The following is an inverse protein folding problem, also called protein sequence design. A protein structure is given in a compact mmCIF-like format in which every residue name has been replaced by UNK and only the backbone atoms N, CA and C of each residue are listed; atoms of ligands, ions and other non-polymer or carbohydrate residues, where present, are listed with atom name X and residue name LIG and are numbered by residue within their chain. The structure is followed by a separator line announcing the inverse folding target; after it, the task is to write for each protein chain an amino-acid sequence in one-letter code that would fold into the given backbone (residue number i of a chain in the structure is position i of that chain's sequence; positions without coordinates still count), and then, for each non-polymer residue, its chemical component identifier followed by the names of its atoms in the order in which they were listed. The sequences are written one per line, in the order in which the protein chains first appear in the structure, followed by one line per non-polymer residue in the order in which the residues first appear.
data_IF_056954440331
#
_entry.id   IF_056954440331
#
_cell.length_a   1.000
_cell.length_b   1.000
_cell.length_c   1.000
_cell.angle_alpha   90.00
_cell.angle_beta   90.00
_cell.angle_gamma   90.00
#
_symmetry.space_group_name_H-M   'P 1'
#
loop_
_entity.id
_entity.type
_entity.pdbx_description
1 polymer ?
#
# COMPACT_ATOMS: atom_id res chain seq x y z
N UNK A 1 -17.81 -2.82 -7.91
CA UNK A 1 -16.06 -2.76 -7.94
C UNK A 1 -15.13 -3.19 -8.33
N UNK A 2 -14.14 -3.04 -8.73
CA UNK A 2 -13.27 -3.37 -9.92
C UNK A 2 -11.99 -2.93 -9.18
N UNK A 3 -11.22 -4.24 -8.73
CA UNK A 3 -9.88 -4.36 -8.62
C UNK A 3 -9.11 -5.40 -8.97
N UNK A 4 -8.02 -5.35 -8.69
CA UNK A 4 -6.97 -6.44 -9.11
C UNK A 4 -6.79 -7.49 -7.90
N UNK A 5 -6.33 -7.47 -6.62
CA UNK A 5 -6.01 -8.01 -5.98
C UNK A 5 -7.25 -8.63 -4.43
N UNK A 6 -7.20 -9.43 -4.15
CA UNK A 6 -8.23 -9.58 -2.58
C UNK A 6 -7.25 -10.76 -2.12
N UNK A 7 -7.74 -10.82 -1.21
CA UNK A 7 -6.82 -11.67 0.17
C UNK A 7 -8.03 -13.25 -0.15
N UNK A 8 -7.56 -14.24 -0.14
CA UNK A 8 -5.86 -14.44 -0.01
C UNK A 8 -4.86 -14.03 -1.12
N UNK A 9 -5.09 -13.95 -1.92
CA UNK A 9 -4.33 -13.34 -3.00
C UNK A 9 -3.70 -11.72 -3.36
N UNK A 10 -2.88 -11.56 -2.35
CA UNK A 10 -2.97 -9.62 -2.25
C UNK A 10 -1.10 -9.73 -2.20
N UNK A 11 -0.34 -8.92 -2.66
CA UNK A 11 0.71 -8.67 -3.04
C UNK A 11 0.93 -7.18 -2.27
N UNK A 12 -0.08 -6.38 -1.66
CA UNK A 12 -0.03 -5.39 -1.12
C UNK A 12 -0.60 -4.26 -0.52
N UNK A 13 -0.78 -2.97 -0.32
CA UNK A 13 -1.68 -2.55 0.04
C UNK A 13 -3.02 -2.39 -0.36
N UNK A 14 -2.90 -2.60 -1.78
CA UNK A 14 -4.44 -2.62 -3.23
C UNK A 14 -5.04 -3.56 -2.17
N UNK A 15 -4.95 -4.91 -2.36
CA UNK A 15 -5.72 -6.19 -1.74
C UNK A 15 -6.27 -5.84 -0.40
N UNK A 16 -5.67 -4.99 0.78
CA UNK A 16 -5.59 -4.88 1.95
C UNK A 16 -6.83 -4.00 1.97
N UNK A 17 -6.66 -2.67 1.18
CA UNK A 17 -7.47 -1.67 1.03
C UNK A 17 -9.13 -2.24 0.57
N UNK A 18 -9.14 -3.08 -0.47
CA UNK A 18 -10.26 -3.98 -1.02
C UNK A 18 -10.63 -4.78 -0.60
N UNK A 19 -10.24 -5.12 0.45
CA UNK A 19 -10.93 -6.31 1.59
C UNK A 19 -11.20 -4.93 2.49
N UNK A 20 -10.77 -4.19 3.29
CA UNK A 20 -11.24 -3.50 4.26
C UNK A 20 -12.45 -2.66 4.16
N UNK A 21 -12.59 -2.03 3.11
CA UNK A 21 -13.32 -1.62 2.32
C UNK A 21 -14.63 -2.13 1.91
N UNK A 22 -14.32 -3.22 1.27
CA UNK A 22 -16.03 -4.24 0.74
C UNK A 22 -16.86 -4.48 2.34
N UNK A 23 -15.85 -5.20 3.47
CA UNK A 23 -16.44 -5.83 4.59
C UNK A 23 -17.18 -4.57 5.18
N UNK A 24 -16.46 -3.16 5.12
CA UNK A 24 -17.41 -1.90 5.86
C UNK A 24 -18.20 -1.40 5.45
N UNK A 25 -18.21 -1.44 3.88
CA UNK A 25 -19.64 -0.57 3.21
C UNK A 25 -20.34 -2.10 3.11
N UNK A 26 -20.48 -3.50 3.17
CA UNK A 26 -21.34 -4.12 3.63
C UNK A 26 -22.00 -4.34 4.50
N UNK A 27 -21.30 -4.36 5.97
CA UNK A 27 -21.98 -4.40 6.89
C UNK A 27 -22.60 -2.96 7.02
N UNK A 28 -22.34 -2.00 6.41
CA UNK A 28 -23.79 -0.57 5.83
C UNK A 28 -24.44 -0.94 5.31
N UNK A 29 -24.70 -2.47 4.72
CA UNK A 29 -26.04 -2.45 3.57
C UNK A 29 -25.81 -2.11 2.46
N UNK A 30 -24.71 -2.02 1.68
CA UNK A 30 -24.21 -1.67 0.66
C UNK A 30 -24.06 -3.13 -0.23
N UNK A 31 -24.72 -3.41 -1.29
CA UNK A 31 -24.80 -4.90 -1.97
C UNK A 31 -23.49 -4.54 -2.73
N UNK A 32 -22.56 -5.33 -3.11
CA UNK A 32 -21.06 -5.17 -3.86
C UNK A 32 -20.96 -6.11 -4.92
N UNK A 33 -20.73 -6.17 -5.90
CA UNK A 33 -20.09 -6.84 -6.81
C UNK A 33 -18.62 -6.48 -6.76
N UNK A 34 -17.91 -7.22 -6.56
CA UNK A 34 -16.33 -6.96 -6.53
C UNK A 34 -15.55 -7.86 -7.76
N UNK A 35 -15.33 -7.46 -8.83
CA UNK A 35 -14.76 -7.92 -10.01
C UNK A 35 -13.32 -8.04 -9.76
N UNK A 36 -12.53 -9.43 -9.97
CA UNK A 36 -11.13 -9.08 -10.37
C UNK A 36 -10.52 -10.33 -11.16
N UNK A 37 -9.15 -10.08 -11.08
CA UNK A 37 -8.74 -11.00 -12.35
C UNK A 37 -8.95 -12.43 -11.72
N UNK A 38 -9.22 -14.00 -12.28
CA UNK A 38 -9.33 -15.00 -12.03
C UNK A 38 -8.01 -15.89 -11.11
N UNK A 39 -7.61 -16.24 -10.09
CA UNK A 39 -7.04 -16.34 -9.26
C UNK A 39 -6.73 -18.14 -9.46
N UNK A 40 -5.19 -18.70 -8.85
CA UNK A 40 -5.14 -20.47 -8.67
C UNK A 40 -6.25 -20.80 -8.10
N UNK A 41 -6.98 -20.30 -7.24
CA UNK A 41 -7.52 -20.91 -6.06
C UNK A 41 -9.18 -19.91 -5.91
N UNK A 42 -9.99 -20.18 -6.28
CA UNK A 42 -11.63 -19.58 -6.06
C UNK A 42 -11.52 -18.88 -4.83
N UNK A 43 -11.63 -17.51 -4.91
CA UNK A 43 -11.82 -16.42 -3.71
C UNK A 43 -13.70 -16.31 -3.44
N UNK A 44 -13.76 -16.85 -2.16
CA UNK A 44 -15.75 -16.32 -1.63
C UNK A 44 -15.23 -15.10 -0.50
N UNK A 45 -16.49 -14.73 -0.59
CA UNK A 45 -16.76 -13.63 0.14
C UNK A 45 -18.00 -14.68 1.37
N UNK A 46 -17.51 -14.47 3.15
CA UNK A 46 -18.72 -14.68 3.90
C UNK A 46 -20.02 -13.65 4.41
N UNK A 47 -19.70 -13.00 3.22
CA UNK A 47 -20.98 -11.84 3.15
C UNK A 47 -21.91 -12.06 2.49
N UNK A 48 -23.18 -12.20 2.50
CA UNK A 48 -24.06 -12.22 1.67
C UNK A 48 -23.94 -11.38 0.33
N UNK A 49 -24.07 -10.36 0.63
CA UNK A 49 -23.76 -8.64 -0.07
C UNK A 49 -23.04 -8.56 -0.51
N UNK A 50 -22.00 -9.54 -0.52
CA UNK A 50 -20.44 -9.18 -1.39
C UNK A 50 -20.05 -10.48 -2.28
N UNK A 51 -20.27 -10.42 -3.55
CA UNK A 51 -19.95 -11.19 -4.65
C UNK A 51 -18.79 -10.84 -5.13
N UNK A 52 -17.53 -11.66 -5.22
CA UNK A 52 -16.21 -11.82 -5.36
C UNK A 52 -16.63 -12.80 -6.88
N UNK A 53 -16.48 -12.38 -8.34
CA UNK A 53 -16.54 -11.95 -9.28
C UNK A 53 -15.36 -11.82 -10.32
N UNK A 54 -14.32 -13.56 -10.19
CA UNK A 54 -13.10 -13.59 -10.86
C UNK A 54 -13.65 -13.77 -12.71
N UNK A 55 -12.50 -13.14 -13.41
CA UNK A 55 -12.71 -12.36 -15.02
C UNK A 55 -11.51 -12.96 -15.46
N UNK A 56 -11.71 -13.44 -16.40
CA UNK A 56 -10.81 -13.89 -17.43
C UNK A 56 -9.84 -15.31 -16.67
N UNK A 57 -7.90 -14.80 -17.34
CA UNK A 57 -7.43 -16.11 -16.82
C UNK A 57 -6.74 -15.78 -15.66
N UNK A 58 -5.85 -16.52 -15.15
CA UNK A 58 -4.96 -16.16 -13.85
C UNK A 58 -4.37 -15.32 -13.85
N UNK A 59 -4.38 -14.06 -13.12
CA UNK A 59 -3.41 -13.12 -12.63
C UNK A 59 -2.19 -13.40 -12.85
N UNK A 60 -1.27 -11.94 -13.19
CA UNK A 60 0.18 -12.37 -13.44
C UNK A 60 0.35 -11.51 -12.29
N UNK A 61 1.41 -11.70 -11.42
CA UNK A 61 1.65 -10.66 -10.30
C UNK A 61 3.29 -10.49 -10.83
N UNK A 62 3.37 -8.98 -11.14
CA UNK A 62 5.05 -9.08 -11.93
C UNK A 62 5.89 -8.74 -10.85
N UNK A 63 5.44 -8.91 -9.22
CA UNK A 63 6.18 -9.09 -8.18
C UNK A 63 6.58 -10.18 -7.60
N UNK A 64 6.05 -11.48 -8.24
CA UNK A 64 6.49 -13.31 -8.34
C UNK A 64 7.36 -13.32 -8.28
N UNK A 65 7.96 -13.20 -9.66
CA UNK A 65 9.31 -13.22 -10.53
C UNK A 65 9.63 -12.03 -10.80
N UNK A 66 10.45 -11.17 -10.27
CA UNK A 66 11.55 -9.75 -10.39
C UNK A 66 12.64 -9.95 -11.76
N UNK A 67 13.32 -11.30 -11.88
CA UNK A 67 13.97 -12.05 -12.83
C UNK A 67 13.33 -12.29 -13.94
N UNK A 68 12.26 -12.27 -14.55
CA UNK A 68 12.01 -12.32 -15.87
C UNK A 68 11.27 -11.30 -16.43
N UNK A 69 11.71 -10.33 -17.51
CA UNK A 69 11.67 -9.03 -17.87
C UNK A 69 10.74 -9.55 -19.17
N UNK A 70 10.04 -10.83 -19.28
CA UNK A 70 9.00 -11.11 -20.27
C UNK A 70 7.94 -11.04 -19.59
N UNK A 71 8.06 -11.29 -18.05
CA UNK A 71 6.79 -10.97 -17.34
C UNK A 71 5.98 -9.65 -16.95
N UNK A 72 7.34 -8.57 -17.85
CA UNK A 72 6.39 -7.44 -17.91
C UNK A 72 5.32 -7.18 -18.80
N UNK A 73 5.69 -7.37 -19.99
CA UNK A 73 4.96 -7.08 -21.27
C UNK A 73 3.60 -8.16 -21.05
N UNK A 74 3.91 -9.25 -20.24
CA UNK A 74 2.89 -10.52 -20.32
C UNK A 74 1.68 -9.56 -19.07
N UNK A 75 2.78 -8.98 -18.29
CA UNK A 75 1.50 -8.19 -17.37
C UNK A 75 0.76 -6.92 -17.86
N UNK A 76 1.08 -6.52 -18.71
CA UNK A 76 0.18 -5.57 -19.44
C UNK A 76 -0.44 -5.98 -20.68
N UNK A 77 -0.33 -6.98 -21.35
CA UNK A 77 -1.11 -7.67 -22.02
C UNK A 77 -2.39 -7.75 -20.96
N UNK A 78 -2.37 -8.83 -19.65
CA UNK A 78 -2.92 -9.03 -19.20
C UNK A 78 -4.13 -8.36 -18.29
N UNK A 79 -3.28 -7.02 -18.31
CA UNK A 79 -4.24 -5.68 -17.74
C UNK A 79 -5.55 -5.37 -19.14
N UNK A 80 -4.76 -4.88 -20.25
CA UNK A 80 -5.43 -4.65 -20.95
C UNK A 80 -6.85 -5.69 -21.16
N UNK A 81 -6.36 -7.08 -21.26
CA UNK A 81 -7.00 -7.82 -21.59
C UNK A 81 -8.28 -8.58 -20.81
N UNK A 82 -8.08 -8.11 -18.77
CA UNK A 82 -8.84 -7.57 -18.31
C UNK A 82 -9.90 -6.86 -18.39
N UNK A 83 -9.66 -5.65 -18.51
CA UNK A 83 -10.21 -4.91 -18.66
C UNK A 83 -11.20 -4.76 -19.97
N UNK A 84 -11.01 -5.37 -21.23
CA UNK A 84 -12.00 -5.97 -22.14
C UNK A 84 -12.93 -6.69 -21.66
N UNK A 85 -12.40 -7.62 -20.71
CA UNK A 85 -13.25 -9.13 -20.30
C UNK A 85 -14.24 -8.21 -19.66
N UNK A 86 -13.47 -7.07 -18.59
CA UNK A 86 -14.52 -6.94 -17.57
C UNK A 86 -15.76 -6.10 -18.32
N UNK A 87 -15.23 -5.12 -19.56
CA UNK A 87 -16.57 -4.13 -20.29
C UNK A 87 -17.42 -5.28 -20.83
N UNK A 88 -16.64 -6.50 -21.38
CA UNK A 88 -18.31 -7.45 -21.94
C UNK A 88 -18.99 -8.01 -20.63
N UNK A 89 -18.02 -8.44 -19.87
CA UNK A 89 -18.88 -9.62 -18.42
C UNK A 89 -19.81 -8.66 -17.73
N UNK A 90 -19.38 -7.77 -17.21
CA UNK A 90 -19.81 -6.56 -16.55
C UNK A 90 -21.56 -5.86 -17.06
N UNK A 91 -22.72 -6.30 -16.38
CA UNK A 91 -23.81 -6.27 -16.55
C UNK A 91 -24.61 -6.76 -15.74
N UNK A 92 -25.77 -6.02 -15.50
CA UNK A 92 -26.47 -5.55 -14.43
C UNK A 92 -26.92 -4.22 -14.12
N UNK A 93 -27.98 -4.08 -13.25
CA UNK A 93 -28.01 -2.29 -13.13
C UNK A 93 -27.27 -1.94 -11.59
N UNK A 94 -26.45 -1.45 -11.82
CA UNK A 94 -25.20 -1.05 -10.79
C UNK A 94 -25.85 0.35 -10.99
N UNK A 95 -25.70 0.85 -9.34
CA UNK A 95 -25.74 2.57 -9.05
C UNK A 95 -24.50 3.41 -9.06
N UNK A 96 -23.66 2.46 -9.38
CA UNK A 96 -22.02 3.11 -9.88
C UNK A 96 -21.11 2.67 -9.98
N UNK A 97 -20.15 2.55 -10.43
CA UNK A 97 -18.42 1.99 -10.50
C UNK A 97 -17.76 2.73 -9.76
N UNK A 98 -17.14 1.79 -8.77
CA UNK A 98 -16.15 2.44 -8.02
C UNK A 98 -14.46 1.59 -8.91
N UNK A 99 -13.61 2.37 -9.26
CA UNK A 99 -12.56 1.29 -9.80
C UNK A 99 -11.35 2.09 -8.50
N UNK A 100 -10.07 0.86 -9.02
CA UNK A 100 -8.64 0.94 -7.77
C UNK A 100 -7.94 1.10 -8.87
N UNK A 101 -7.23 2.01 -8.77
CA UNK A 101 -5.94 2.70 -9.73
C UNK A 101 -5.31 2.37 -11.34
N UNK A 102 -4.82 1.90 -12.09
CA UNK A 102 -4.54 2.32 -13.09
C UNK A 102 -4.94 0.69 -13.86
N UNK A 103 -4.96 -0.07 -13.16
CA UNK A 103 -5.20 -2.01 -13.55
C UNK A 103 -6.77 -1.71 -14.07
N UNK A 104 -7.68 -0.61 -13.20
CA UNK A 104 -8.85 -0.76 -13.94
C UNK A 104 -9.38 0.14 -14.58
N UNK A 105 -8.32 1.66 -14.51
CA UNK A 105 -9.50 2.73 -14.97
C UNK A 105 -9.88 2.77 -16.37
N UNK A 106 -9.08 1.91 -17.40
CA UNK A 106 -9.68 1.37 -18.79
C UNK A 106 -10.84 1.16 -18.64
N UNK A 107 -11.20 -0.08 -17.82
CA UNK A 107 -12.95 -0.79 -17.97
C UNK A 107 -13.92 0.38 -16.40
N UNK A 108 -13.14 1.39 -15.93
CA UNK A 108 -13.98 1.99 -15.24
C UNK A 108 -14.56 3.19 -16.26
N UNK A 109 -14.31 3.76 -17.21
CA UNK A 109 -14.14 4.65 -18.06
C UNK A 109 -15.16 3.99 -19.07
N UNK A 110 -14.71 2.71 -19.56
CA UNK A 110 -15.98 2.14 -20.77
C UNK A 110 -17.46 1.65 -20.43
N UNK A 111 -16.82 1.31 -18.94
CA UNK A 111 -18.50 0.96 -18.62
C UNK A 111 -19.10 2.05 -17.94
N UNK A 112 -18.87 2.87 -17.57
CA UNK A 112 -19.71 4.57 -17.22
C UNK A 112 -20.54 4.62 -18.33
N UNK A 113 -19.89 4.59 -19.85
CA UNK A 113 -20.09 5.08 -21.03
C UNK A 113 -21.18 4.11 -21.32
N UNK A 114 -21.22 2.76 -21.24
CA UNK A 114 -21.63 1.65 -21.35
C UNK A 114 -23.06 1.38 -20.66
N UNK A 115 -23.34 1.43 -19.53
CA UNK A 115 -24.28 1.32 -18.43
C UNK A 115 -24.82 2.68 -17.81
N UNK A 116 -24.33 4.28 -18.61
CA UNK A 116 -24.70 5.36 -17.96
C UNK A 116 -25.05 5.44 -16.50
N UNK A 117 -24.21 4.94 -15.63
CA UNK A 117 -23.66 4.73 -14.32
C UNK A 117 -22.42 5.80 -13.79
N UNK A 118 -22.54 6.70 -12.39
CA UNK A 118 -21.35 7.34 -11.97
C UNK A 118 -20.40 6.65 -11.62
N UNK A 119 -18.48 6.93 -12.09
CA UNK A 119 -17.68 6.25 -12.19
C UNK A 119 -16.66 6.94 -11.05
N UNK A 120 -16.46 6.13 -9.71
CA UNK A 120 -15.79 6.79 -8.82
C UNK A 120 -14.25 6.05 -8.73
N UNK A 121 -13.08 6.40 -8.47
CA UNK A 121 -11.58 5.56 -8.49
C UNK A 121 -10.94 6.33 -7.25
N UNK A 122 -10.90 5.42 -6.88
CA UNK A 122 -9.62 5.46 -5.90
C UNK A 122 -7.97 5.57 -6.47
N UNK A 123 -7.24 6.07 -6.24
CA UNK A 123 -6.18 6.13 -6.15
C UNK A 123 -4.84 6.12 -5.70
N UNK A 124 -4.21 4.59 -5.21
CA UNK A 124 -3.47 4.37 -4.12
C UNK A 124 -1.97 4.50 -4.60
N UNK A 125 -1.34 4.61 -5.68
CA UNK A 125 -0.50 5.26 -6.05
C UNK A 125 -0.57 5.69 -7.72
N UNK A 126 0.77 6.54 -8.02
CA UNK A 126 0.66 7.00 -9.33
C UNK A 126 2.00 6.41 -10.08
N UNK A 127 2.33 6.70 -10.91
CA UNK A 127 3.63 6.45 -11.93
C UNK A 127 4.75 6.99 -11.41
N UNK A 128 4.36 8.04 -10.80
CA UNK A 128 5.61 8.96 -9.75
C UNK A 128 5.84 8.94 -8.86
N UNK A 129 4.81 7.78 -8.31
CA UNK A 129 5.01 6.92 -6.66
C UNK A 129 6.15 5.85 -7.16
N UNK A 130 5.42 4.96 -8.29
CA UNK A 130 6.04 3.53 -8.71
C UNK A 130 7.38 4.07 -8.92
N UNK A 131 7.96 5.23 -9.88
CA UNK A 131 9.00 5.13 -10.37
C UNK A 131 9.88 5.76 -9.50
N UNK A 132 9.97 5.86 -8.16
CA UNK A 132 10.49 6.90 -7.30
C UNK A 132 10.81 8.25 -7.80
N UNK A 133 9.78 9.08 -8.79
CA UNK A 133 10.07 10.27 -8.89
C UNK A 133 11.59 10.22 -10.09
N UNK A 134 12.19 9.56 -10.67
CA UNK A 134 13.10 9.36 -11.36
C UNK A 134 13.01 9.47 -12.51
N UNK A 135 12.40 8.40 -13.08
CA UNK A 135 11.96 8.35 -14.70
C UNK A 135 10.46 8.17 -14.41
N UNK A 136 9.68 8.55 -14.74
CA UNK A 136 8.19 8.15 -14.39
C UNK A 136 8.09 7.98 -16.31
N UNK A 137 7.13 7.09 -16.38
CA UNK A 137 6.72 6.97 -18.03
C UNK A 137 5.69 7.24 -18.18
N UNK A 138 5.78 7.55 -19.72
CA UNK A 138 4.72 8.62 -20.03
C UNK A 138 3.37 7.59 -20.16
N UNK A 139 3.46 6.49 -20.58
CA UNK A 139 2.84 5.49 -21.09
C UNK A 139 1.46 5.57 -20.02
N UNK A 140 2.13 5.28 -18.56
CA UNK A 140 1.07 5.03 -17.75
C UNK A 140 0.67 6.19 -17.13
N UNK A 141 1.39 7.40 -17.39
CA UNK A 141 0.75 8.93 -16.96
C UNK A 141 -0.73 9.11 -17.89
N UNK A 142 -0.28 8.88 -19.17
CA UNK A 142 -1.40 8.74 -19.72
C UNK A 142 -2.46 8.12 -19.42
N UNK A 143 -2.49 6.75 -19.10
CA UNK A 143 -3.31 6.43 -18.74
C UNK A 143 -4.12 6.77 -18.01
N UNK A 144 -3.41 6.99 -16.50
CA UNK A 144 -3.62 6.92 -15.29
C UNK A 144 -4.50 9.26 -15.55
N UNK A 145 -3.80 9.33 -16.41
CA UNK A 145 -4.47 10.90 -16.28
C UNK A 145 -5.82 11.19 -17.37
N UNK A 146 -6.20 9.97 -18.07
CA UNK A 146 -6.98 9.38 -18.73
C UNK A 146 -8.80 8.88 -18.34
N UNK A 147 -8.03 7.97 -16.96
CA UNK A 147 -9.14 7.76 -16.26
C UNK A 147 -9.46 8.82 -15.09
N UNK A 148 -8.04 9.68 -14.61
CA UNK A 148 -8.76 10.67 -13.79
C UNK A 148 -9.79 11.88 -14.03
N UNK A 149 -9.28 12.19 -15.18
CA UNK A 149 -10.00 12.72 -15.83
C UNK A 149 -11.66 12.60 -16.26
N UNK A 150 -11.58 11.44 -16.77
CA UNK A 150 -12.90 10.90 -16.92
C UNK A 150 -13.92 10.53 -15.63
N UNK A 151 -13.35 10.02 -14.88
CA UNK A 151 -13.68 10.21 -13.35
C UNK A 151 -15.08 11.15 -12.94
N UNK A 152 -16.28 11.04 -12.47
CA UNK A 152 -16.95 11.67 -11.90
C UNK A 152 -16.00 12.25 -10.07
N UNK A 153 -15.53 11.59 -9.00
CA UNK A 153 -14.81 11.76 -8.26
C UNK A 153 -13.83 11.03 -8.22
N UNK A 154 -12.97 11.51 -7.08
CA UNK A 154 -11.93 11.10 -7.28
C UNK A 154 -11.46 10.65 -5.81
N UNK A 155 -10.84 9.59 -4.70
CA UNK A 155 -10.37 8.82 -3.57
C UNK A 155 -8.65 9.42 -4.04
N UNK A 156 -8.65 10.16 -3.51
CA UNK A 156 -7.11 9.75 -3.01
C UNK A 156 -6.23 9.58 -1.64
N UNK A 157 -5.52 8.57 -1.15
CA UNK A 157 -5.51 7.94 0.13
C UNK A 157 -4.22 9.00 0.77
N UNK A 158 -3.71 10.03 0.56
CA UNK A 158 -3.42 10.97 1.43
C UNK A 158 -3.41 12.86 0.50
N UNK A 159 -3.18 13.62 1.40
CA UNK A 159 -3.18 15.07 1.08
C UNK A 159 -1.49 15.14 -0.37
N UNK A 160 -1.01 14.31 0.27
CA UNK A 160 0.39 14.01 -0.71
C UNK A 160 0.19 13.51 -1.94
N UNK A 161 -0.37 12.81 -2.14
CA UNK A 161 -1.86 12.03 -3.66
C UNK A 161 -2.41 13.07 -4.07
N UNK A 162 -3.26 13.31 -3.45
CA UNK A 162 -4.25 14.84 -3.88
C UNK A 162 -3.30 15.85 -4.75
N UNK A 163 -2.04 15.97 -3.83
CA UNK A 163 -1.21 17.49 -4.38
C UNK A 163 -0.54 16.21 -5.56
N UNK A 164 -0.20 15.26 -6.03
CA UNK A 164 0.19 14.78 -7.12
C UNK A 164 -0.61 14.55 -8.21
N UNK A 165 -1.70 14.54 -8.25
CA UNK A 165 -2.99 14.25 -8.89
C UNK A 165 -3.53 15.75 -9.40
N UNK A 166 -3.54 16.62 -8.71
CA UNK A 166 -3.73 18.18 -9.09
C UNK A 166 -2.39 18.70 -9.73
N UNK A 167 -1.19 18.55 -9.15
CA UNK A 167 0.16 19.33 -10.26
C UNK A 167 1.10 18.81 -10.96
N UNK A 168 0.50 17.11 -11.05
CA UNK A 168 1.24 16.65 -12.06
C UNK A 168 0.41 15.50 -13.18
N UNK A 169 -1.19 15.41 -12.71
CA UNK A 169 -1.99 15.24 -13.64
C UNK A 169 -3.01 16.42 -14.29
N UNK A 170 -2.98 17.48 -13.40
CA UNK A 170 -4.02 18.84 -13.63
C UNK A 170 -5.32 18.12 -13.28
N UNK A 171 -5.82 17.36 -12.85
CA UNK A 171 -7.24 17.05 -11.87
C UNK A 171 -7.64 17.95 -11.27
N UNK A 172 -8.77 18.44 -11.12
CA UNK A 172 -9.42 19.10 -10.96
C UNK A 172 -9.75 18.94 -9.05
N UNK A 173 -8.74 19.78 -8.08
CA UNK A 173 -8.58 19.93 -6.95
C UNK A 173 -10.74 19.31 -6.33
N UNK A 174 -11.76 19.82 -6.72
CA UNK A 174 -12.64 19.43 -6.12
C UNK A 174 -13.36 18.37 -6.76
N UNK A 175 -13.15 17.47 -7.65
CA UNK A 175 -13.32 16.20 -7.66
C UNK A 175 -12.37 15.22 -6.99
N UNK A 176 -11.60 15.91 -5.94
CA UNK A 176 -10.35 15.03 -5.25
C UNK A 176 -11.00 15.42 -3.72
N UNK A 177 -11.50 13.94 -3.17
CA UNK A 177 -11.52 14.18 -1.72
C UNK A 177 -10.52 13.18 -1.16
N UNK A 178 -9.57 13.41 0.31
CA UNK A 178 -8.87 12.73 0.63
C UNK A 178 -9.70 11.69 1.75
N UNK A 179 -9.27 10.15 1.74
CA UNK A 179 -9.75 8.96 2.63
C UNK A 179 -8.66 8.36 2.56
N UNK A 180 -8.03 8.67 4.04
CA UNK A 180 -6.97 7.99 4.37
C UNK A 180 -6.92 6.53 4.86
N UNK A 181 -6.23 5.63 4.48
CA UNK A 181 -6.43 4.10 4.68
C UNK A 181 -6.64 4.13 6.14
N UNK A 182 -7.23 2.62 6.26
CA UNK A 182 -7.21 2.06 7.71
C UNK A 182 -6.54 0.54 7.88
N UNK A 183 -6.43 0.46 9.55
CA UNK A 183 -5.76 -1.04 9.35
C UNK A 183 -6.57 -1.88 10.62
N UNK A 184 -6.50 -3.53 10.48
CA UNK A 184 -7.08 -4.23 11.05
C UNK A 184 -5.85 -4.42 12.73
N UNK A 185 -6.45 -4.15 13.55
CA UNK A 185 -5.41 -4.21 14.69
C UNK A 185 -4.97 -5.85 14.54
N UNK A 186 -2.98 -5.64 15.09
CA UNK A 186 -2.75 -6.69 15.10
C UNK A 186 -2.58 -7.34 16.88
N UNK A 187 -2.37 -6.33 17.73
CA UNK A 187 -2.01 -6.04 18.81
C UNK A 187 -0.40 -6.27 19.31
N UNK A 188 -0.34 -6.69 20.00
CA UNK A 188 1.17 -6.02 21.09
C UNK A 188 1.92 -7.82 21.26
N UNK A 189 3.04 -7.85 21.30
CA UNK A 189 3.40 -8.50 21.29
C UNK A 189 4.53 -8.32 21.99
N UNK A 190 5.62 -9.56 22.62
CA UNK A 190 6.87 -9.56 23.11
C UNK A 190 7.82 -8.88 21.87
N UNK A 191 8.64 -8.19 22.64
CA UNK A 191 9.58 -7.41 21.70
C UNK A 191 10.83 -7.83 21.82
N UNK A 192 11.87 -7.74 20.75
CA UNK A 192 13.26 -7.83 20.68
C UNK A 192 14.18 -7.46 20.17
N UNK A 193 15.32 -7.29 20.38
CA UNK A 193 16.12 -5.82 19.64
C UNK A 193 16.46 -6.21 17.87
N UNK A 194 15.24 -6.68 17.08
CA UNK A 194 14.78 -6.26 15.85
C UNK A 194 14.16 -4.87 15.17
N UNK A 195 15.50 -4.12 14.64
CA UNK A 195 14.81 -3.28 13.37
C UNK A 195 14.52 -3.92 12.05
N UNK A 196 12.82 -3.91 12.53
CA UNK A 196 12.03 -3.85 10.54
C UNK A 196 11.91 -3.30 9.58
N UNK A 197 12.23 -3.63 8.56
CA UNK A 197 11.73 -2.99 7.69
C UNK A 197 10.99 -4.26 6.70
N UNK A 198 9.32 -3.39 6.37
CA UNK A 198 8.47 -4.69 5.72
C UNK A 198 7.98 -4.10 4.25
N UNK A 199 8.44 -4.38 2.91
CA UNK A 199 7.64 -4.05 1.81
C UNK A 199 8.47 -4.37 0.46
N UNK A 200 7.73 -3.99 -0.75
CA UNK A 200 8.76 -4.47 -1.42
C UNK A 200 10.39 -3.96 -1.82
N UNK A 201 11.02 -4.85 -2.49
CA UNK A 201 12.29 -4.19 -2.35
C UNK A 201 12.57 -3.69 -3.87
N UNK A 202 12.48 -2.26 -3.71
CA UNK A 202 11.85 -1.15 -4.84
C UNK A 202 12.54 -0.08 -4.35
N UNK A 203 12.68 0.68 -5.64
CA UNK A 203 13.63 2.25 -5.29
C UNK A 203 12.42 3.12 -4.59
N UNK A 204 11.38 2.37 -5.34
CA UNK A 204 9.55 3.41 -4.56
C UNK A 204 9.89 3.26 -2.90
N UNK A 205 10.93 2.29 -2.49
CA UNK A 205 10.25 1.80 -0.89
C UNK A 205 11.79 2.12 -0.17
N UNK A 206 12.83 2.48 -1.01
CA UNK A 206 14.02 2.90 -0.47
C UNK A 206 14.73 2.12 0.57
N UNK A 207 14.99 0.86 0.01
CA UNK A 207 15.44 -0.47 1.15
C UNK A 207 17.17 -0.11 1.49
N UNK A 208 18.04 0.46 0.27
CA UNK A 208 18.91 0.58 0.66
C UNK A 208 19.53 1.63 1.51
N UNK A 209 18.34 2.98 1.90
CA UNK A 209 18.35 3.99 3.27
C UNK A 209 18.41 3.07 4.27
N UNK A 210 18.12 1.80 4.38
CA UNK A 210 17.74 0.92 5.32
C UNK A 210 18.94 0.40 5.73
N UNK A 211 19.86 -0.19 4.72
CA UNK A 211 20.51 -0.71 4.76
C UNK A 211 21.70 0.59 5.49
N UNK A 212 21.98 1.50 4.86
CA UNK A 212 22.81 2.35 5.58
C UNK A 212 22.72 3.14 6.69
N UNK A 213 21.38 3.30 7.49
CA UNK A 213 20.97 3.50 8.58
C UNK A 213 21.48 2.22 9.41
N UNK A 214 21.18 1.08 8.96
CA UNK A 214 21.88 0.24 9.64
C UNK A 214 23.43 -0.38 10.47
N UNK A 215 24.10 -0.17 9.11
CA UNK A 215 25.64 0.34 9.48
C UNK A 215 25.89 1.09 10.44
N UNK A 216 25.36 2.66 10.27
CA UNK A 216 25.42 3.42 11.73
C UNK A 216 25.15 2.89 13.05
N UNK A 217 23.61 2.49 12.81
CA UNK A 217 23.24 1.66 13.84
C UNK A 217 24.18 0.91 14.95
N UNK A 218 24.95 -0.61 13.78
CA UNK A 218 25.73 -1.16 14.56
C UNK A 218 27.11 -0.85 15.32
N UNK A 219 27.45 0.72 14.60
CA UNK A 219 28.60 1.49 15.39
C UNK A 219 28.61 1.40 16.70
N UNK A 220 27.04 1.89 17.29
CA UNK A 220 26.34 2.06 18.63
C UNK A 220 25.74 0.85 19.52
N UNK A 221 25.14 0.32 18.88
CA UNK A 221 24.04 -0.70 19.22
C UNK A 221 24.33 -1.94 18.96
N UNK A 222 24.06 -3.40 19.22
CA UNK A 222 24.14 -4.64 18.94
C UNK A 222 22.40 -4.75 19.02
N UNK A 223 21.83 -5.22 17.68
CA UNK A 223 20.47 -5.13 17.12
C UNK A 223 20.84 -6.39 15.74
N UNK A 224 19.49 -6.50 15.64
CA UNK A 224 19.15 -7.39 13.99
C UNK A 224 18.86 -6.59 13.40
N UNK A 225 18.66 -6.90 11.97
CA UNK A 225 17.84 -5.60 11.22
C UNK A 225 17.39 -7.19 9.87
N UNK A 226 15.88 -7.10 9.87
CA UNK A 226 15.26 -7.47 9.00
C UNK A 226 14.74 -6.82 7.99
N UNK A 227 15.06 -7.26 6.67
CA UNK A 227 14.16 -6.97 5.46
C UNK A 227 13.49 -7.98 4.72
N UNK A 228 11.98 -7.26 5.02
CA UNK A 228 10.78 -8.70 4.75
C UNK A 228 10.43 -8.34 3.62
N UNK A 229 9.74 -8.89 2.64
CA UNK A 229 9.87 -9.02 1.26
C UNK A 229 10.55 -8.99 0.07
N UNK A 230 10.25 -9.01 -1.00
CA UNK A 230 11.04 -9.17 -2.25
C UNK A 230 10.71 -7.89 -3.03
N UNK A 231 11.85 -7.82 -4.49
CA UNK A 231 11.90 -7.02 -5.27
C UNK A 231 12.57 -7.14 -6.36
N UNK A 232 13.28 -6.36 -6.90
CA UNK A 232 14.02 -6.22 -8.06
C UNK A 232 15.56 -5.52 -7.38
N UNK A 233 15.34 -4.98 -6.26
CA UNK A 233 16.28 -4.51 -5.81
C UNK A 233 17.01 -5.91 -4.88
N UNK A 234 16.51 -6.68 -4.55
CA UNK A 234 17.03 -7.86 -3.53
C UNK A 234 18.53 -8.78 -3.74
N UNK A 235 18.74 -9.01 -5.23
CA UNK A 235 20.20 -9.01 -5.39
C UNK A 235 21.25 -7.88 -4.70
N UNK A 236 21.08 -6.85 -5.19
CA UNK A 236 21.95 -5.97 -5.10
C UNK A 236 22.03 -5.65 -3.54
N UNK A 237 20.51 -5.36 -2.78
CA UNK A 237 20.89 -4.98 -1.37
C UNK A 237 21.66 -6.27 -0.70
N UNK A 238 21.79 -7.66 -0.99
CA UNK A 238 23.09 -8.67 -0.46
C UNK A 238 23.83 -8.12 -0.85
N UNK A 239 24.44 -8.09 -1.87
CA UNK A 239 25.60 -7.33 -2.22
C UNK A 239 26.03 -6.02 -1.04
N UNK A 240 25.36 -5.17 -0.79
CA UNK A 240 25.48 -4.09 -0.32
C UNK A 240 25.62 -4.19 1.25
N UNK A 241 24.62 -4.90 1.62
CA UNK A 241 24.89 -5.69 2.78
C UNK A 241 26.25 -6.17 3.64
N UNK A 242 26.62 -6.58 2.36
CA UNK A 242 28.54 -7.29 2.34
C UNK A 242 29.45 -6.27 2.59
N UNK A 243 29.20 -5.20 1.44
CA UNK A 243 30.15 -4.09 1.17
C UNK A 243 30.09 -3.20 2.30
N UNK A 244 28.94 -2.69 3.48
CA UNK A 244 28.82 -2.48 4.14
C UNK A 244 29.49 -2.84 5.84
N UNK A 245 29.71 -4.18 5.49
CA UNK A 245 30.47 -5.00 6.37
C UNK A 245 28.84 -5.26 7.30
N UNK A 246 27.77 -5.77 6.95
CA UNK A 246 26.76 -5.79 7.96
C UNK A 246 25.94 -6.72 8.03
N UNK A 247 26.54 -7.62 7.08
CA UNK A 247 25.52 -8.92 6.57
C UNK A 247 25.60 -10.07 7.29
N UNK A 248 26.08 -10.25 8.91
CA UNK A 248 25.90 -11.02 9.48
C UNK A 248 24.76 -10.23 10.71
N UNK A 249 24.47 -9.30 10.42
CA UNK A 249 23.47 -8.70 11.36
C UNK A 249 21.80 -8.34 10.40
N UNK A 250 21.92 -8.80 9.11
CA UNK A 250 20.82 -8.54 7.95
C UNK A 250 20.57 -9.75 7.78
N UNK A 251 18.92 -10.00 7.99
CA UNK A 251 18.45 -11.17 7.28
C UNK A 251 17.43 -10.55 6.21
N UNK A 252 17.27 -11.57 5.36
CA UNK A 252 16.47 -10.84 4.06
C UNK A 252 15.71 -12.21 4.18
N UNK A 253 14.22 -12.12 4.65
CA UNK A 253 13.41 -13.15 4.65
C UNK A 253 12.59 -13.72 3.03
N UNK A 254 12.77 -12.70 2.37
CA UNK A 254 12.04 -13.03 1.27
C UNK A 254 10.23 -13.00 1.06
N UNK A 255 9.52 -13.11 0.59
CA UNK A 255 8.01 -12.97 1.19
C UNK A 255 7.71 -13.81 2.06
N UNK A 256 7.09 -12.80 3.34
CA UNK A 256 6.55 -13.73 4.37
C UNK A 256 4.93 -13.86 4.35
N UNK A 257 4.57 -15.10 4.77
CA UNK A 257 2.74 -15.53 5.13
C UNK A 257 2.40 -14.40 5.72
N UNK A 258 1.00 -14.27 5.78
CA UNK A 258 0.26 -12.90 6.53
C UNK A 258 0.71 -13.49 8.24
N UNK A 259 0.82 -14.91 8.36
CA UNK A 259 1.12 -15.21 10.26
C UNK A 259 2.43 -14.63 10.50
N UNK A 260 3.18 -15.03 9.62
CA UNK A 260 4.47 -14.36 9.65
C UNK A 260 4.87 -13.16 9.57
N UNK A 261 3.58 -12.57 8.93
CA UNK A 261 3.76 -10.46 8.73
C UNK A 261 3.18 -10.31 9.84
N UNK A 262 2.16 -10.69 10.59
CA UNK A 262 2.12 -10.51 12.21
C UNK A 262 2.58 -10.76 13.45
N UNK A 263 3.45 -12.37 13.00
CA UNK A 263 4.58 -12.40 14.26
C UNK A 263 5.77 -11.86 13.95
N UNK A 264 6.32 -10.99 13.03
CA UNK A 264 7.90 -10.00 13.18
C UNK A 264 7.31 -8.35 13.10
N UNK A 265 6.12 -8.47 13.24
CA UNK A 265 5.73 -6.62 13.59
C UNK A 265 5.28 -7.46 14.70
N UNK A 266 5.16 -8.10 15.66
CA UNK A 266 4.61 -8.43 17.23
C UNK A 266 6.20 -7.78 17.76
N UNK A 267 7.35 -8.88 17.57
CA UNK A 267 8.27 -9.29 17.51
C UNK A 267 9.45 -7.95 17.64
N UNK A 268 9.58 -7.20 16.27
CA UNK A 268 9.78 -5.94 15.77
C UNK A 268 9.95 -4.77 17.10
N UNK A 269 11.15 -4.26 17.33
CA UNK A 269 10.98 -3.56 18.63
C UNK A 269 10.80 -2.03 17.69
N UNK A 270 11.59 -1.83 16.26
CA UNK A 270 11.72 -0.38 16.11
C UNK A 270 10.89 -0.98 14.34
N UNK A 271 10.06 -0.09 13.87
CA UNK A 271 9.80 -0.42 12.28
C UNK A 271 10.50 0.76 11.38
N UNK A 272 10.66 0.41 9.94
CA UNK A 272 11.68 2.02 9.33
C UNK A 272 11.17 1.59 8.37
N UNK A 273 10.20 3.02 7.56
CA UNK A 273 9.70 2.79 6.14
C UNK A 273 10.15 4.13 5.82
N UNK A 274 11.44 4.09 4.84
CA UNK A 274 12.27 4.62 4.38
C UNK A 274 11.80 4.94 3.27
N UNK A 275 10.66 4.82 2.63
CA UNK A 275 10.04 5.06 1.37
C UNK A 275 10.26 6.40 0.62
N UNK A 276 11.40 6.43 -0.41
CA UNK A 276 11.25 8.02 -1.47
C UNK A 276 9.69 8.39 -1.80
N UNK A 277 8.93 7.41 -1.58
CA UNK A 277 7.55 8.08 -2.42
C UNK A 277 6.74 7.53 -1.46
N UNK A 278 5.55 7.32 -0.49
CA UNK A 278 4.85 6.57 -0.33
C UNK A 278 3.55 7.18 -0.23
N UNK A 279 2.49 6.81 -1.22
CA UNK A 279 1.38 7.44 -0.93
C UNK A 279 0.38 7.72 0.10
N UNK A 280 0.35 6.30 0.88
CA UNK A 280 0.17 6.55 2.53
C UNK A 280 0.69 5.53 3.31
N UNK A 281 0.98 4.40 3.22
CA UNK A 281 1.78 3.13 4.24
C UNK A 281 1.12 2.43 5.36
N UNK A 282 0.11 1.92 4.71
CA UNK A 282 -0.73 0.90 5.54
C UNK A 282 0.32 0.21 6.75
N UNK A 283 1.45 -0.49 6.29
CA UNK A 283 2.56 -1.46 6.94
C UNK A 283 3.03 -0.33 8.32
N UNK A 284 3.13 0.88 8.47
CA UNK A 284 3.57 1.46 9.22
C UNK A 284 2.37 1.85 10.33
N UNK A 285 0.95 1.56 9.56
CA UNK A 285 -0.13 1.20 10.71
C UNK A 285 -0.43 0.15 11.50
N UNK A 286 0.07 -0.68 10.46
CA UNK A 286 0.25 -2.34 10.93
C UNK A 286 1.65 -2.65 12.02
N UNK A 287 2.72 -1.99 12.29
CA UNK A 287 3.61 -1.84 12.61
C UNK A 287 2.96 -0.86 14.10
N UNK A 288 2.33 -0.14 14.31
CA UNK A 288 1.78 0.72 15.40
C UNK A 288 0.86 -0.50 16.30
N UNK A 289 0.13 -0.69 15.27
CA UNK A 289 -1.40 -0.99 15.87
C UNK A 289 -0.53 -2.86 16.66
N UNK A 290 0.44 -3.22 16.39
CA UNK A 290 0.91 -4.42 17.04
C UNK A 290 2.27 -3.40 18.40
N UNK A 291 1.87 -2.48 18.37
CA UNK A 291 2.69 -1.49 19.31
C UNK A 291 4.36 -1.53 19.26
N UNK A 292 4.51 -1.46 17.98
CA UNK A 292 6.16 -0.90 17.48
C UNK A 292 6.04 0.18 17.38
N UNK A 293 6.63 1.13 17.83
CA UNK A 293 7.23 2.14 17.49
C UNK A 293 7.77 2.48 15.94
N UNK A 294 7.62 3.30 15.46
CA UNK A 294 8.05 3.47 14.17
C UNK A 294 8.25 4.81 13.61
N UNK A 295 9.41 4.44 12.73
CA UNK A 295 10.33 5.95 12.04
C UNK A 295 9.76 5.83 10.44
N UNK A 296 9.00 6.94 9.87
CA UNK A 296 8.61 7.11 8.21
C UNK A 296 9.56 8.20 8.00
N UNK A 297 9.45 7.77 6.67
CA UNK A 297 10.00 9.30 6.16
C UNK A 297 9.18 10.11 5.90
N UNK A 298 9.16 11.58 5.74
CA UNK A 298 8.36 12.64 5.31
C UNK A 298 7.66 12.74 4.46
N UNK A 299 7.98 12.13 3.02
CA UNK A 299 7.19 11.25 1.96
C UNK A 299 6.23 10.17 2.06
N UNK A 300 5.89 9.65 2.75
CA UNK A 300 4.55 9.13 3.40
C UNK A 300 3.61 9.47 3.60
N UNK A 301 2.20 9.44 3.29
CA UNK A 301 0.80 9.68 3.13
C UNK A 301 0.62 9.09 5.07
N UNK A 302 1.32 8.80 5.37
CA UNK A 302 1.02 8.19 6.68
C UNK A 302 1.48 9.43 7.91
N UNK A 303 2.25 10.24 7.40
CA UNK A 303 3.09 11.17 8.44
C UNK A 303 2.62 12.04 8.30
N UNK A 304 1.15 12.49 7.64
CA UNK A 304 0.27 13.50 7.63
C UNK A 304 -0.24 13.77 8.74
N UNK A 305 -0.81 12.47 8.86
CA UNK A 305 -2.06 12.14 9.95
C UNK A 305 -1.86 11.55 11.22
N UNK A 306 -0.61 10.29 11.43
CA UNK A 306 0.18 9.92 12.33
C UNK A 306 0.86 10.72 13.17
N UNK A 307 1.13 11.49 14.28
CA UNK A 307 1.51 11.96 14.79
C UNK A 307 2.55 11.64 16.02
N UNK A 308 2.38 10.46 16.50
CA UNK A 308 3.38 9.14 17.14
C UNK A 308 4.15 8.61 16.88
N UNK A 309 4.90 9.15 15.71
CA UNK A 309 6.25 8.36 15.06
C UNK A 309 7.00 9.49 14.87
N UNK A 310 8.63 8.91 15.11
CA UNK A 310 9.40 9.72 14.23
C UNK A 310 9.12 10.06 12.46
N UNK A 311 9.58 11.07 11.78
CA UNK A 311 9.57 11.28 10.57
C UNK A 311 10.74 11.80 10.16
N UNK A 312 11.22 11.34 9.42
CA UNK A 312 12.42 11.60 8.83
C UNK A 312 13.00 12.21 7.49
N UNK A 313 13.47 12.42 6.66
CA UNK A 313 13.93 12.83 5.32
C UNK A 313 14.89 10.59 4.87
N UNK A 314 14.28 10.58 3.82
CA UNK A 314 14.43 9.23 3.32
C UNK A 314 15.94 9.09 3.15
N UNK A 315 16.92 9.95 2.62
CA UNK A 315 18.13 10.09 2.31
C UNK A 315 18.63 10.25 3.91
N UNK A 316 18.50 11.16 4.30
CA UNK A 316 18.82 10.81 6.16
C UNK A 316 19.34 9.86 7.11
N UNK A 317 20.43 8.96 6.22
CA UNK A 317 20.51 8.02 7.00
C UNK A 317 21.38 8.10 8.55
N UNK A 318 21.58 9.29 8.43
CA UNK A 318 22.45 9.76 10.03
C UNK A 318 20.62 9.74 10.97
N UNK A 319 19.79 10.63 10.58
CA UNK A 319 19.03 10.94 11.85
C UNK A 319 18.16 10.00 11.77
N UNK A 320 18.31 8.71 10.77
CA UNK A 320 17.77 7.51 10.63
C UNK A 320 18.02 6.87 11.92
N UNK A 321 19.09 6.37 11.52
CA UNK A 321 20.22 5.93 12.67
C UNK A 321 20.14 6.34 13.98
N UNK A 322 19.87 7.61 14.15
CA UNK A 322 19.87 8.45 15.76
C UNK A 322 18.35 7.94 16.55
N UNK A 323 17.56 8.19 15.20
CA UNK A 323 16.09 7.58 16.02
C UNK A 323 16.08 6.16 15.92
N UNK A 324 16.76 5.21 15.29
CA UNK A 324 16.98 3.55 15.94
C UNK A 324 17.55 3.69 16.94
N UNK A 325 19.24 4.57 17.10
CA UNK A 325 19.11 4.08 18.45
C UNK A 325 18.92 4.57 19.74
N UNK A 326 17.67 5.95 19.28
CA UNK A 326 17.48 6.37 20.77
C UNK A 326 16.42 5.35 21.20
N UNK A 327 15.77 4.81 20.01
CA UNK A 327 14.23 3.89 20.50
C UNK A 327 14.85 2.71 21.03
N UNK A 328 16.33 2.24 20.74
CA UNK A 328 16.93 0.91 21.29
C UNK A 328 17.49 1.33 22.54
N UNK A 329 17.92 2.66 22.91
CA UNK A 329 18.75 2.59 24.44
C UNK A 329 17.66 3.34 24.97
N UNK A 330 16.40 4.18 25.05
CA UNK A 330 15.81 4.94 26.04
C UNK A 330 14.27 4.40 25.93
N UNK A 331 13.94 3.81 26.64
CA UNK A 331 12.93 2.69 27.12
C UNK A 331 11.63 3.35 27.42
N UNK A 332 11.78 4.82 27.96
CA UNK A 332 10.27 5.68 28.01
C UNK A 332 10.58 6.21 27.17
N UNK A 333 10.90 6.56 25.97
CA UNK A 333 10.53 7.19 24.77
C UNK A 333 9.86 6.43 23.95
N UNK A 334 10.89 5.34 23.87
CA UNK A 334 10.21 3.95 23.40
C UNK A 334 8.63 3.48 23.82
N UNK A 335 8.19 3.41 25.49
CA UNK A 335 7.01 3.32 25.99
C UNK A 335 6.26 4.18 25.60
N UNK A 336 6.41 5.81 25.52
CA UNK A 336 5.79 6.74 25.17
C UNK A 336 5.37 6.89 23.69
N UNK A 337 5.99 6.76 22.82
CA UNK A 337 5.55 6.06 21.31
C UNK A 337 4.70 4.76 21.28
N UNK A 338 4.92 3.78 21.74
CA UNK A 338 4.21 2.73 21.80
C UNK A 338 2.67 3.06 22.30
N UNK A 339 2.67 3.77 22.98
CA UNK A 339 1.20 3.83 24.50
C UNK A 339 0.46 4.51 23.15
N UNK A 340 1.14 6.06 23.03
CA UNK A 340 0.26 7.23 22.04
C UNK A 340 0.04 6.49 20.91
N UNK A 341 0.94 5.60 20.09
CA UNK A 341 0.81 5.13 19.27
C UNK A 341 -0.29 4.46 19.14
N UNK A 342 -0.79 3.36 20.03
CA UNK A 342 -1.57 2.61 20.12
C UNK A 342 -3.18 3.77 20.35
N UNK A 343 -3.31 4.11 21.15
CA UNK A 343 -4.46 4.99 21.13
C UNK A 343 -4.34 5.85 19.62
N UNK A 344 -3.73 6.22 19.13
CA UNK A 344 -4.10 7.27 18.06
C UNK A 344 -4.54 6.31 17.25
N UNK A 345 -4.28 4.87 16.56
CA UNK A 345 -4.74 3.75 15.85
C UNK A 345 -5.95 3.87 15.47
N UNK A 346 -6.29 3.69 17.23
CA UNK A 346 -7.79 3.98 17.00
C UNK A 346 -9.25 4.55 16.11
N UNK A 347 -8.30 5.82 15.96
CA UNK A 347 -8.89 6.58 14.94
C UNK A 347 -8.75 5.72 13.07
N UNK A 348 -7.82 4.62 12.99
CA UNK A 348 -7.56 4.59 11.61
C UNK A 348 -8.80 2.91 11.37
N UNK A 349 -9.84 2.99 11.31
CA UNK A 349 -10.93 2.21 11.28
C UNK A 349 -11.43 2.06 9.86
N UNK A 350 -11.58 0.90 8.96
CA UNK A 350 -12.09 0.38 8.06
C UNK A 350 -13.85 1.31 7.83
N UNK A 351 -14.70 0.89 9.45
CA UNK A 351 -15.83 1.80 9.32
C UNK A 351 -15.85 3.05 8.90
N UNK A 352 -14.83 4.06 9.64
CA UNK A 352 -14.69 5.81 8.93
C UNK A 352 -14.28 5.47 7.71
N UNK A 353 -13.39 4.93 7.31
CA UNK A 353 -13.33 4.65 5.65
C UNK A 353 -14.27 4.28 4.67
N UNK A 354 -15.23 3.97 5.07
CA UNK A 354 -16.30 3.20 4.32
C UNK A 354 -17.57 4.50 4.71
N UNK A 355 -17.63 4.88 5.76
CA UNK A 355 -18.38 5.91 5.99
C UNK A 355 -18.09 7.30 4.47
N UNK A 356 -16.89 7.72 4.64
CA UNK A 356 -16.62 8.93 4.00
C UNK A 356 -16.31 8.10 2.58
N UNK A 357 -16.19 6.99 2.33
CA UNK A 357 -17.33 6.24 0.94
C UNK A 357 -17.75 6.82 0.63
N UNK A 358 -19.47 6.30 1.31
CA UNK A 358 -20.74 6.37 1.19
C UNK A 358 -21.17 7.75 0.98
N UNK A 359 -20.13 8.77 1.98
CA UNK A 359 -20.84 10.07 1.63
C UNK A 359 -20.08 10.42 0.31
N UNK A 360 -19.52 10.15 -0.50
CA UNK A 360 -18.91 10.21 -1.97
C UNK A 360 -20.14 10.05 -2.73
N UNK A 361 -20.29 8.48 -2.62
CA UNK A 361 -21.32 7.85 -3.63
C UNK A 361 -23.10 8.51 -3.77
N UNK A 362 -23.32 8.81 -2.38
CA UNK A 362 -24.28 10.05 -2.11
C UNK A 362 -24.18 11.29 -2.94
N UNK A 363 -22.66 11.65 -3.34
CA UNK A 363 -22.97 12.89 -4.09
C UNK A 363 -22.79 12.61 -5.63
N UNK A 364 -22.62 11.47 -5.92
CA UNK A 364 -22.83 11.21 -7.62
C UNK A 364 -23.79 10.40 -8.32
N UNK A 365 -24.91 9.40 -7.22
CA UNK A 365 -25.90 9.05 -7.14
C UNK A 365 -27.15 10.25 -7.27
#
# INVERSE_FOLDING_TARGET
MLGWEYPPFKVGGLGTHCYGLTRSLVAKGIDIDFYMPKTSRRVYSNHANLVIKEVGETAIFPYDRPDVKELAGQFFESVYRYNDLLVQQVKGDYSLIHCHDWLTMNAGVRLKEKLGVPFVLTVHSTEYDRSGWLHPNQWFIDIEKQGMIKADRIIAVSDFTKKTLVEQYGVNPEKIMVIHNAVYPIGPGEKQKIVLFLGRLTIQKGPEFFLHAAKKVLEHEQCSFVVAGTGDMLPRLITESIHLNIANHVMFTGLLSEAEVRHIYKTACVYVMPSVSEPFGITALEAISAGTPTITSKTAGVSEVFKNCFKVDFWDTDEMANKIVSLLRYKPLWNTLAENGKREIELFTWERVAENTLSIYKKVI
#
